data_IF_307713772218
#
_entry.id   IF_307713772218
#
_cell.length_a   1.000
_cell.length_b   1.000
_cell.length_c   1.000
_cell.angle_alpha   90.00
_cell.angle_beta   90.00
_cell.angle_gamma   90.00
#
_symmetry.space_group_name_H-M   'P 1'
#
loop_
_entity.id
_entity.type
_entity.pdbx_description
1 polymer ?
#
# COMPACT_ATOMS: atom_id res chain seq x y z
N UNK A 1 7.36 -1.77 27.36
CA UNK A 1 6.97 -2.20 26.01
C UNK A 1 7.99 -1.89 25.56
N UNK A 2 8.95 -2.97 24.76
CA UNK A 2 10.37 -2.81 24.13
C UNK A 2 9.95 -2.47 22.57
N UNK A 3 10.55 -1.28 22.10
CA UNK A 3 10.86 -0.21 20.84
C UNK A 3 10.19 -1.05 19.83
N UNK A 4 10.89 -2.92 19.70
CA UNK A 4 10.20 -3.51 18.92
C UNK A 4 8.79 -4.03 18.52
N UNK A 5 8.16 -4.24 19.76
CA UNK A 5 6.81 -4.64 19.78
C UNK A 5 6.06 -3.16 19.27
N UNK A 6 6.09 -2.45 19.61
CA UNK A 6 5.59 -1.08 19.02
C UNK A 6 6.13 -0.78 17.05
N UNK A 7 7.37 -1.34 17.06
CA UNK A 7 7.09 -1.10 15.46
C UNK A 7 6.74 -2.24 14.43
N UNK A 8 6.28 -2.96 15.09
CA UNK A 8 5.41 -4.55 14.71
C UNK A 8 4.24 -4.23 14.41
N UNK A 9 3.68 -3.69 15.84
CA UNK A 9 2.29 -2.96 16.19
C UNK A 9 2.33 -2.12 14.84
N UNK A 10 2.85 -1.27 14.67
CA UNK A 10 2.80 0.09 13.76
C UNK A 10 2.82 -0.50 12.39
N UNK A 11 3.65 -1.51 12.13
CA UNK A 11 3.53 -2.20 10.61
C UNK A 11 2.54 -3.00 10.55
N UNK A 12 2.01 -3.74 11.25
CA UNK A 12 0.50 -4.41 11.16
C UNK A 12 -0.29 -3.41 10.38
N UNK A 13 -0.36 -2.43 11.69
CA UNK A 13 -1.85 -1.33 11.15
C UNK A 13 -1.78 -0.46 10.27
N UNK A 14 -0.38 -0.40 9.43
CA UNK A 14 -0.15 0.55 8.68
C UNK A 14 -0.72 0.01 7.32
N UNK A 15 -0.02 -1.84 6.96
CA UNK A 15 -0.53 -2.49 6.21
C UNK A 15 -2.26 -2.50 6.25
N UNK A 16 -2.82 -3.14 7.70
CA UNK A 16 -4.56 -2.43 7.60
C UNK A 16 -4.90 -1.42 7.27
N UNK A 17 -4.41 -0.22 7.26
CA UNK A 17 -4.34 0.97 6.73
C UNK A 17 -4.78 1.42 5.72
N UNK A 18 -3.47 0.74 4.87
CA UNK A 18 -3.51 1.15 3.70
C UNK A 18 -4.19 0.25 2.71
N UNK A 19 -4.52 -0.77 3.26
CA UNK A 19 -5.88 -1.72 2.87
C UNK A 19 -7.35 -1.69 2.79
N UNK A 20 -7.38 -1.05 3.99
CA UNK A 20 -8.83 -0.40 4.45
C UNK A 20 -9.10 0.70 3.34
N UNK A 21 -8.13 1.39 3.07
CA UNK A 21 -7.89 3.17 2.49
C UNK A 21 -9.09 2.48 1.10
N UNK A 22 -7.67 1.55 0.25
CA UNK A 22 -8.39 1.28 -0.95
C UNK A 22 -9.80 0.73 -1.04
N UNK A 23 -10.10 -0.26 -0.55
CA UNK A 23 -11.23 -0.98 -0.42
C UNK A 23 -12.31 -0.04 -0.18
N UNK A 24 -12.22 0.75 0.94
CA UNK A 24 -13.09 1.71 1.66
C UNK A 24 -13.38 2.84 0.55
N UNK A 25 -12.37 3.64 0.21
CA UNK A 25 -12.59 4.50 -1.24
C UNK A 25 -13.38 4.00 -2.00
N UNK A 26 -12.98 2.78 -2.60
CA UNK A 26 -13.41 2.41 -3.66
C UNK A 26 -14.87 2.02 -3.84
N UNK A 27 -15.39 1.37 -2.66
CA UNK A 27 -16.57 1.05 -2.52
C UNK A 27 -17.69 2.53 -2.43
N UNK A 28 -17.26 3.52 -1.86
CA UNK A 28 -17.82 4.69 -1.57
C UNK A 28 -17.51 5.46 -3.21
N UNK A 29 -16.80 5.51 -3.75
CA UNK A 29 -16.65 6.05 -5.11
C UNK A 29 -17.17 5.73 -5.90
N UNK A 30 -17.82 4.14 -5.65
CA UNK A 30 -18.74 3.57 -6.85
C UNK A 30 -20.18 3.55 -6.35
N UNK A 31 -20.48 4.20 -4.98
CA UNK A 31 -22.10 4.26 -4.81
C UNK A 31 -22.50 3.11 -4.51
N UNK A 32 -21.92 2.39 -3.94
CA UNK A 32 -22.81 0.90 -3.43
C UNK A 32 -23.06 1.50 -2.23
N UNK A 33 -24.52 0.61 -2.06
CA UNK A 33 -25.41 0.29 -1.35
C UNK A 33 -24.98 -0.04 0.32
N UNK A 34 -25.08 0.43 1.18
CA UNK A 34 -24.93 0.08 2.65
C UNK A 34 -25.06 -1.42 2.70
N UNK A 35 -26.11 -2.53 2.58
CA UNK A 35 -26.11 -3.17 2.49
C UNK A 35 -25.00 -4.23 1.86
N UNK A 36 -24.63 -3.61 0.64
CA UNK A 36 -23.19 -4.16 0.01
C UNK A 36 -22.01 -3.92 0.82
N UNK A 37 -22.23 -2.78 0.88
CA UNK A 37 -20.14 -2.47 1.73
C UNK A 37 -20.21 -2.82 3.15
N UNK A 38 -21.40 -3.04 3.72
CA UNK A 38 -21.16 -4.14 5.05
C UNK A 38 -21.19 -5.29 4.63
N UNK A 39 -21.55 -5.84 3.84
CA UNK A 39 -21.28 -7.44 3.21
C UNK A 39 -20.12 -7.62 2.86
N UNK A 40 -19.60 -6.60 2.15
CA UNK A 40 -17.73 -6.71 1.77
C UNK A 40 -16.80 -6.74 3.12
N UNK A 41 -17.16 -5.25 3.87
CA UNK A 41 -16.61 -5.38 5.13
C UNK A 41 -16.67 -6.61 5.82
N UNK A 42 -17.72 -7.33 5.97
CA UNK A 42 -17.72 -7.96 6.56
C UNK A 42 -16.95 -9.92 5.93
N UNK A 43 -16.83 -9.85 5.20
CA UNK A 43 -16.44 -10.66 3.88
C UNK A 43 -14.89 -10.49 4.68
N UNK A 44 -14.46 -9.21 4.10
CA UNK A 44 -12.93 -9.18 4.37
C UNK A 44 -12.35 -9.40 5.73
N UNK A 45 -13.16 -8.68 6.39
CA UNK A 45 -13.30 -9.16 8.24
C UNK A 45 -13.01 -10.66 8.69
N UNK A 46 -13.98 -11.71 7.94
CA UNK A 46 -14.20 -12.78 8.69
C UNK A 46 -13.16 -13.74 7.78
N UNK A 47 -12.85 -13.10 6.14
CA UNK A 47 -11.50 -13.58 5.58
C UNK A 47 -10.14 -13.39 6.33
N UNK A 48 -9.63 -12.36 6.50
CA UNK A 48 -8.52 -12.29 7.60
C UNK A 48 -8.33 -13.31 8.82
N UNK A 49 -9.89 -13.36 9.20
CA UNK A 49 -10.03 -14.36 10.31
C UNK A 49 -9.53 -16.00 10.10
N UNK A 50 -10.50 -15.99 8.56
CA UNK A 50 -10.52 -17.77 8.12
C UNK A 50 -8.72 -17.89 7.63
N UNK A 51 -8.17 -16.72 7.13
CA UNK A 51 -6.91 -17.30 6.38
C UNK A 51 -5.85 -17.10 7.69
N UNK A 52 -6.17 -16.45 9.05
CA UNK A 52 -5.43 -16.78 10.34
C UNK A 52 -5.65 -18.04 10.80
N UNK A 53 -6.60 -18.45 10.89
CA UNK A 53 -6.91 -19.99 11.26
C UNK A 53 -5.73 -20.69 10.26
N UNK A 54 -6.40 -20.67 9.15
CA UNK A 54 -5.74 -21.89 8.09
C UNK A 54 -4.06 -21.55 7.75
N UNK A 55 -3.93 -20.68 8.69
CA UNK A 55 -2.00 -20.68 8.93
C UNK A 55 -1.10 -21.30 8.94
N UNK A 56 -1.92 -21.98 10.38
CA UNK A 56 -0.95 -23.52 10.76
C UNK A 56 -0.79 -24.45 9.86
N UNK A 57 -1.74 -24.26 9.00
CA UNK A 57 -1.82 -25.74 8.23
C UNK A 57 -0.99 -25.81 6.70
N UNK A 58 -0.93 -24.39 6.25
CA UNK A 58 -0.25 -24.49 4.54
C UNK A 58 0.97 -23.04 4.32
N UNK A 59 1.15 -22.79 5.45
CA UNK A 59 1.93 -21.59 5.29
C UNK A 59 3.56 -21.50 4.83
N UNK A 60 4.12 -22.17 4.49
CA UNK A 60 5.26 -22.45 3.42
C UNK A 60 5.36 -22.36 2.33
N UNK A 61 4.01 -23.17 2.03
CA UNK A 61 3.72 -23.47 0.61
C UNK A 61 3.29 -21.80 0.06
N UNK A 62 1.93 -21.00 0.99
CA UNK A 62 1.88 -19.97 0.90
C UNK A 62 2.65 -18.70 0.45
N UNK A 63 3.79 -18.75 1.14
CA UNK A 63 4.61 -17.52 1.48
C UNK A 63 5.70 -17.63 0.44
N UNK A 64 6.08 -18.76 -0.05
CA UNK A 64 7.10 -19.09 -1.00
C UNK A 64 6.58 -18.79 -2.43
N UNK A 65 5.12 -19.15 -2.76
CA UNK A 65 4.54 -18.79 -3.81
C UNK A 65 4.04 -16.86 -3.71
N UNK A 66 3.81 -16.51 -2.72
CA UNK A 66 4.02 -14.78 -2.65
C UNK A 66 5.08 -14.05 -2.91
N UNK A 67 5.95 -14.19 -2.37
CA UNK A 67 7.17 -13.87 -2.50
C UNK A 67 8.09 -14.48 -3.91
N UNK A 68 8.00 -15.16 -4.28
CA UNK A 68 8.54 -15.66 -6.07
C UNK A 68 7.42 -14.48 -6.89
N UNK A 69 6.63 -14.40 -6.65
CA UNK A 69 5.18 -14.03 -7.67
C UNK A 69 4.55 -13.10 -7.65
N UNK A 70 5.03 -12.27 -6.58
CA UNK A 70 4.67 -10.53 -5.70
C UNK A 70 4.56 -9.41 -6.85
N UNK A 71 5.99 -9.15 -7.64
CA UNK A 71 6.30 -8.60 -8.52
C UNK A 71 5.59 -8.50 -9.68
N UNK A 72 5.33 -9.96 -9.89
CA UNK A 72 4.20 -10.32 -11.58
C UNK A 72 3.20 -9.91 -11.43
N UNK A 73 2.29 -10.53 -9.95
CA UNK A 73 0.93 -10.36 -9.67
C UNK A 73 0.91 -8.89 -9.48
N UNK A 74 1.68 -8.13 -8.67
CA UNK A 74 1.54 -6.17 -9.09
C UNK A 74 1.61 -5.69 -10.52
N UNK A 75 2.42 -6.40 -11.10
CA UNK A 75 2.23 -5.55 -12.51
C UNK A 75 0.68 -5.99 -13.16
N UNK A 76 0.46 -7.03 -13.24
CA UNK A 76 -0.34 -7.48 -13.78
C UNK A 76 -1.71 -7.34 -13.03
N UNK A 77 -2.04 -6.97 -12.19
CA UNK A 77 -3.01 -6.14 -11.35
C UNK A 77 -3.07 -4.20 -11.81
N UNK A 78 -1.76 -3.48 -11.61
CA UNK A 78 -2.01 -2.44 -12.47
C UNK A 78 -2.27 -2.58 -13.47
N UNK A 79 -2.20 -3.18 -15.07
CA UNK A 79 -2.37 -3.21 -15.60
C UNK A 79 -4.17 -3.53 -16.15
N UNK A 80 -4.52 -4.53 -15.24
CA UNK A 80 -5.89 -5.09 -14.59
C UNK A 80 -6.38 -3.10 -14.29
N UNK A 81 -6.24 -2.44 -13.32
CA UNK A 81 -6.45 -1.61 -13.11
C UNK A 81 -7.02 -0.27 -13.42
N UNK A 82 -5.78 -0.25 -14.83
CA UNK A 82 -5.50 0.55 -15.33
C UNK A 82 -6.46 0.58 -16.45
N UNK A 83 -6.72 -0.63 -17.23
CA UNK A 83 -7.65 -0.89 -18.09
C UNK A 83 -8.87 -0.87 -17.88
N UNK A 84 -9.26 -1.26 -16.49
CA UNK A 84 -10.31 -0.65 -16.14
C UNK A 84 -11.16 0.38 -15.80
N UNK A 85 -9.78 0.97 -15.47
CA UNK A 85 -9.94 2.58 -14.78
C UNK A 85 -10.04 3.09 -16.18
N UNK A 86 -9.43 3.77 -17.53
CA UNK A 86 -10.12 4.01 -18.70
C UNK A 86 -11.36 3.22 -19.72
N UNK A 87 -11.24 2.17 -19.51
CA UNK A 87 -12.80 1.49 -19.85
C UNK A 87 -14.21 2.40 -18.92
N UNK A 88 -13.90 2.28 -17.52
CA UNK A 88 -14.98 3.00 -16.79
C UNK A 88 -15.71 4.71 -17.30
N UNK A 89 -13.88 5.36 -17.59
CA UNK A 89 -13.64 6.43 -18.16
C UNK A 89 -14.81 6.72 -19.59
N UNK A 90 -14.41 5.21 -20.45
CA UNK A 90 -14.52 5.36 -21.88
C UNK A 90 -16.35 5.59 -21.89
N UNK A 91 -16.83 4.46 -21.46
CA UNK A 91 -18.13 4.11 -20.77
C UNK A 91 -18.74 5.49 -20.20
N UNK A 92 -18.05 5.96 -19.40
CA UNK A 92 -19.25 7.26 -18.95
C UNK A 92 -19.22 8.59 -19.73
N UNK A 93 -18.15 8.87 -20.82
CA UNK A 93 -17.99 9.64 -21.28
C UNK A 93 -18.80 9.56 -23.53
N UNK A 94 -18.59 8.10 -23.57
CA UNK A 94 -19.39 7.66 -24.97
C UNK A 94 -20.70 7.02 -24.85
N UNK A 95 -20.95 6.76 -23.66
CA UNK A 95 -22.54 5.74 -23.65
C UNK A 95 -23.08 6.43 -22.18
N UNK A 96 -22.67 7.13 -21.32
CA UNK A 96 -23.07 7.64 -20.57
C UNK A 96 -24.03 6.61 -19.73
N UNK A 97 -23.11 5.21 -19.34
CA UNK A 97 -24.03 4.48 -19.08
C UNK A 97 -22.97 4.04 -16.91
N UNK A 98 -23.45 3.70 -16.29
CA UNK A 98 -23.09 3.56 -15.21
C UNK A 98 -22.28 2.70 -14.80
N UNK A 99 -21.43 2.37 -15.02
CA UNK A 99 -20.59 0.87 -14.80
C UNK A 99 -19.64 1.09 -13.56
N UNK A 100 -19.71 2.03 -12.75
CA UNK A 100 -18.98 2.36 -11.22
C UNK A 100 -19.08 1.10 -10.68
N UNK A 101 -20.14 0.45 -10.37
CA UNK A 101 -20.60 -0.97 -9.51
C UNK A 101 -19.85 -1.96 -10.05
N UNK A 102 -20.09 -1.95 -11.16
CA UNK A 102 -19.45 -3.17 -12.05
C UNK A 102 -17.72 -3.35 -12.04
N UNK A 103 -17.40 -1.77 -12.31
CA UNK A 103 -15.68 -2.10 -12.19
C UNK A 103 -14.87 -1.88 -10.95
N UNK A 104 -16.14 -1.47 -9.54
CA UNK A 104 -15.54 -1.69 -8.57
C UNK A 104 -15.74 -3.27 -7.81
N UNK A 105 -15.84 -4.22 -8.67
CA UNK A 105 -15.67 -5.35 -8.27
C UNK A 105 -13.82 -5.58 -9.04
N UNK A 106 -13.46 -5.17 -9.56
CA UNK A 106 -12.24 -5.68 -10.14
C UNK A 106 -11.38 -4.67 -8.79
N UNK A 107 -11.63 -3.52 -8.06
CA UNK A 107 -10.57 -2.81 -7.18
C UNK A 107 -11.40 -3.66 -5.68
N UNK A 108 -11.89 -4.58 -5.49
CA UNK A 108 -12.49 -4.95 -4.89
C UNK A 108 -12.28 -6.55 -4.61
N UNK A 109 -11.66 -6.92 -5.47
CA UNK A 109 -11.07 -8.32 -6.07
C UNK A 109 -9.90 -7.95 -4.87
N UNK A 110 -9.98 -9.30 -4.17
CA UNK A 110 -8.72 -9.36 -3.24
C UNK A 110 -7.57 -9.59 -4.17
N UNK A 111 -6.45 -8.18 -3.81
CA UNK A 111 -5.22 -8.37 -4.65
C UNK A 111 -4.19 -9.15 -3.27
N UNK A 112 -4.11 -10.44 -4.02
CA UNK A 112 -3.53 -11.63 -3.56
C UNK A 112 -2.36 -11.73 -2.49
N UNK A 113 -1.39 -10.27 -3.34
CA UNK A 113 -0.20 -9.64 -2.35
C UNK A 113 -0.60 -9.33 -1.25
N UNK A 114 -2.07 -8.39 -1.13
CA UNK A 114 -2.18 -7.31 -0.14
C UNK A 114 -2.45 -8.33 1.71
N UNK A 115 -3.29 -9.48 0.89
CA UNK A 115 -3.75 -10.79 2.26
C UNK A 115 -2.64 -11.38 2.71
N UNK A 116 -1.47 -11.36 1.81
CA UNK A 116 -0.56 -12.23 1.90
C UNK A 116 0.68 -11.40 2.67
N UNK A 117 0.77 -10.13 2.59
CA UNK A 117 1.60 -8.74 3.51
C UNK A 117 0.72 -8.81 4.76
N UNK A 118 -0.78 -9.13 5.13
CA UNK A 118 -0.90 -8.87 5.85
C UNK A 118 -1.19 -10.47 6.99
N UNK A 119 -0.87 -11.20 6.34
CA UNK A 119 -1.07 -12.39 7.09
C UNK A 119 0.70 -13.19 7.43
N UNK A 120 1.32 -12.53 6.64
CA UNK A 120 2.87 -12.51 7.05
C UNK A 120 3.20 -11.79 7.94
N UNK A 121 2.46 -10.60 7.85
CA UNK A 121 2.71 -9.63 9.08
C UNK A 121 2.35 -10.21 10.40
N UNK A 122 0.88 -10.86 10.48
CA UNK A 122 0.44 -11.51 11.41
C UNK A 122 1.48 -12.99 12.19
N UNK A 123 1.65 -13.43 11.33
CA UNK A 123 2.59 -14.99 11.39
C UNK A 123 3.74 -13.89 12.37
N UNK A 124 5.00 -13.47 11.61
CA UNK A 124 5.89 -13.05 12.18
C UNK A 124 5.97 -12.58 13.69
N UNK A 125 4.81 -11.85 13.81
CA UNK A 125 4.95 -10.57 14.91
C UNK A 125 3.76 -11.82 15.94
N UNK A 126 3.59 -12.77 15.94
CA UNK A 126 2.47 -14.12 16.49
C UNK A 126 3.54 -14.62 17.69
N UNK A 127 4.86 -15.25 17.22
CA UNK A 127 5.10 -15.56 18.74
C UNK A 127 6.62 -14.59 19.25
N UNK A 128 6.63 -13.35 18.95
CA UNK A 128 7.32 -12.13 19.57
C UNK A 128 6.46 -11.81 20.77
N UNK A 129 4.80 -11.75 20.45
CA UNK A 129 3.92 -10.96 21.31
C UNK A 129 3.55 -12.67 22.25
N UNK A 130 3.76 -13.55 21.59
CA UNK A 130 3.50 -14.54 22.77
C UNK A 130 2.00 -14.78 22.26
N UNK A 131 1.24 -14.44 21.92
CA UNK A 131 0.12 -14.91 21.10
C UNK A 131 -0.31 -15.27 19.83
N UNK A 132 -1.71 -16.14 19.90
CA UNK A 132 -2.06 -17.54 18.84
C UNK A 132 -2.20 -16.36 17.56
N UNK A 133 -2.05 -16.91 16.23
CA UNK A 133 -2.25 -16.21 15.21
C UNK A 133 -3.20 -15.49 15.33
N UNK A 134 -4.45 -17.27 15.49
CA UNK A 134 -5.63 -16.89 15.58
C UNK A 134 -6.12 -15.72 16.12
N UNK A 135 -5.64 -15.32 17.36
CA UNK A 135 -6.26 -14.41 18.29
C UNK A 135 -5.71 -13.22 18.02
N UNK A 136 -4.35 -12.75 17.33
CA UNK A 136 -4.34 -11.45 16.45
C UNK A 136 -5.16 -11.32 14.93
N UNK A 137 -4.83 -12.68 14.08
CA UNK A 137 -6.05 -12.34 13.11
C UNK A 137 -7.56 -11.64 13.64
N UNK A 138 -8.07 -12.34 14.55
CA UNK A 138 -9.39 -11.95 15.36
C UNK A 138 -9.42 -10.12 15.27
N UNK A 139 -8.72 -9.79 16.04
CA UNK A 139 -8.46 -8.14 15.97
C UNK A 139 -7.94 -7.78 14.88
N UNK A 140 -7.03 -8.34 13.84
CA UNK A 140 -6.71 -7.73 12.63
C UNK A 140 -8.14 -7.31 11.74
N UNK A 141 -8.44 -8.08 11.69
CA UNK A 141 -10.08 -8.70 11.18
C UNK A 141 -11.08 -7.46 11.55
N UNK A 142 -11.14 -7.21 13.13
CA UNK A 142 -12.05 -6.17 13.52
C UNK A 142 -11.57 -4.59 13.28
N UNK A 143 -10.42 -4.49 13.57
CA UNK A 143 -9.46 -3.38 12.56
C UNK A 143 -9.77 -2.71 11.45
N UNK A 144 -9.79 -3.66 10.64
CA UNK A 144 -9.31 -3.56 9.07
C UNK A 144 -10.78 -3.61 8.86
N UNK A 145 -12.24 -4.34 9.44
CA UNK A 145 -13.50 -3.28 9.11
C UNK A 145 -13.85 -2.17 9.38
N UNK A 146 -13.21 -2.04 10.72
CA UNK A 146 -13.75 -0.80 11.24
C UNK A 146 -12.85 0.51 10.03
N UNK A 147 -11.52 0.17 9.79
CA UNK A 147 -10.76 1.21 8.36
C UNK A 147 -11.54 1.30 7.58
N UNK A 148 -12.08 -0.17 7.04
CA UNK A 148 -13.01 0.00 5.60
C UNK A 148 -14.27 0.71 5.57
N UNK A 149 -14.97 0.39 6.72
CA UNK A 149 -16.45 1.13 6.98
C UNK A 149 -15.48 2.99 7.24
N UNK A 150 -14.55 3.08 8.40
CA UNK A 150 -14.11 4.67 8.05
C UNK A 150 -14.09 5.45 6.63
N UNK A 151 -13.38 4.89 5.70
CA UNK A 151 -13.15 5.33 4.43
C UNK A 151 -14.15 4.75 3.76
N UNK A 152 -14.95 3.99 3.95
CA UNK A 152 -16.59 4.01 3.03
C UNK A 152 -17.25 5.53 2.84
N UNK A 153 -17.34 5.61 4.56
CA UNK A 153 -18.20 6.85 4.86
C UNK A 153 -17.67 7.89 4.73
N UNK A 154 -16.37 8.44 4.90
CA UNK A 154 -15.19 9.33 4.24
C UNK A 154 -15.64 9.70 2.56
N UNK A 155 -15.13 8.69 1.54
CA UNK A 155 -15.33 8.83 0.32
C UNK A 155 -17.12 8.42 0.02
N UNK A 156 -17.81 8.44 0.81
CA UNK A 156 -19.25 8.65 0.33
C UNK A 156 -19.71 10.25 0.19
N UNK A 157 -18.98 10.63 1.73
CA UNK A 157 -19.21 12.43 2.16
C UNK A 157 -18.28 12.98 1.02
N UNK A 158 -17.26 12.13 0.53
CA UNK A 158 -16.37 13.34 -0.73
C UNK A 158 -17.44 13.61 -1.29
N UNK A 159 -17.53 11.88 -2.19
CA UNK A 159 -18.15 12.14 -3.38
C UNK A 159 -19.72 12.57 -3.68
N UNK A 160 -20.49 13.29 -2.29
CA UNK A 160 -21.31 13.84 -2.01
C UNK A 160 -21.18 15.24 -2.38
N UNK A 161 -20.37 15.47 -2.00
CA UNK A 161 -19.45 17.06 -2.03
C UNK A 161 -19.07 17.74 -3.30
N UNK A 162 -18.52 16.69 -3.48
CA UNK A 162 -17.64 16.61 -5.36
C UNK A 162 -18.78 17.00 -6.35
N UNK A 163 -20.30 16.75 -6.34
CA UNK A 163 -21.11 16.73 -7.08
C UNK A 163 -20.55 16.24 -8.84
N UNK A 164 -19.64 15.29 -8.40
CA UNK A 164 -19.38 14.47 -10.02
C UNK A 164 -19.90 13.14 -9.84
N UNK A 165 -19.86 12.60 -11.50
CA UNK A 165 -20.91 11.52 -11.19
C UNK A 165 -19.77 10.25 -10.85
N UNK A 166 -20.49 9.13 -10.15
CA UNK A 166 -19.04 8.11 -9.20
C UNK A 166 -18.29 7.02 -10.86
N UNK A 167 -18.80 6.92 -11.53
CA UNK A 167 -17.86 6.41 -12.96
C UNK A 167 -16.33 7.38 -12.67
N UNK A 168 -16.61 8.64 -13.08
CA UNK A 168 -15.40 9.48 -13.19
C UNK A 168 -14.44 9.63 -11.64
N UNK A 169 -15.60 9.52 -10.63
CA UNK A 169 -14.64 9.63 -9.41
C UNK A 169 -13.70 8.40 -9.50
N UNK A 170 -14.58 7.25 -9.32
CA UNK A 170 -13.30 5.73 -9.56
C UNK A 170 -12.81 5.14 -10.26
N UNK A 171 -13.23 5.95 -11.72
CA UNK A 171 -12.48 5.24 -12.54
C UNK A 171 -10.92 5.96 -12.54
N UNK A 172 -11.03 7.72 -11.85
CA UNK A 172 -9.84 8.72 -11.77
C UNK A 172 -8.71 7.95 -10.75
N UNK A 173 -10.04 7.13 -9.72
CA UNK A 173 -8.62 6.26 -8.57
C UNK A 173 -8.80 5.20 -8.97
N UNK A 174 -9.00 4.33 -10.12
CA UNK A 174 -8.36 3.24 -10.35
C UNK A 174 -6.96 3.36 -11.25
N UNK A 175 -6.99 4.66 -11.74
CA UNK A 175 -6.08 4.91 -12.49
C UNK A 175 -4.94 5.46 -11.81
N UNK A 176 -5.17 5.68 -10.57
CA UNK A 176 -4.35 6.38 -9.80
C UNK A 176 -3.50 5.26 -8.60
N UNK A 177 -4.54 4.10 -8.81
CA UNK A 177 -4.06 3.04 -7.84
C UNK A 177 -3.66 2.12 -8.83
N UNK A 178 -4.06 1.96 -10.28
CA UNK A 178 -3.15 1.19 -10.72
C UNK A 178 -1.60 2.08 -11.57
N UNK A 179 -1.77 3.38 -11.66
CA UNK A 179 0.09 3.54 -12.04
C UNK A 179 0.34 3.86 -10.31
N UNK A 180 0.23 3.37 -9.32
CA UNK A 180 0.74 3.36 -7.92
C UNK A 180 1.38 2.01 -7.59
N UNK A 181 0.48 0.93 -8.06
CA UNK A 181 1.02 -0.32 -8.09
C UNK A 181 1.87 -0.69 -8.99
N UNK A 182 1.96 0.12 -10.68
CA UNK A 182 3.22 0.01 -11.51
C UNK A 182 4.31 0.53 -10.90
N UNK A 183 4.44 1.44 -10.04
CA UNK A 183 5.52 2.47 -9.59
C UNK A 183 6.15 0.95 -8.61
N UNK A 184 5.29 0.73 -7.70
CA UNK A 184 5.81 0.27 -6.87
C UNK A 184 6.35 -1.18 -7.45
N UNK A 185 5.13 -2.24 -8.01
CA UNK A 185 6.58 -2.80 -8.87
C UNK A 185 7.70 -2.80 -9.51
N UNK A 186 8.19 -1.19 -9.85
CA UNK A 186 9.44 -1.40 -10.48
C UNK A 186 10.39 -0.93 -9.40
N UNK A 187 9.89 -0.18 -8.36
CA UNK A 187 10.57 0.17 -7.41
C UNK A 187 10.86 -0.70 -5.82
N UNK A 188 9.81 -2.15 -5.69
CA UNK A 188 10.15 -2.83 -4.96
C UNK A 188 11.17 -3.89 -5.03
N UNK A 189 11.89 -4.10 -6.42
CA UNK A 189 12.59 -5.37 -6.69
C UNK A 189 13.79 -4.63 -6.54
N UNK A 190 14.35 -3.28 -6.92
CA UNK A 190 15.35 -2.50 -6.83
C UNK A 190 15.40 -1.62 -5.67
N UNK A 191 14.59 -1.82 -4.65
CA UNK A 191 15.00 -1.10 -3.45
C UNK A 191 15.86 -2.51 -2.46
N UNK A 192 14.81 -3.57 -2.86
CA UNK A 192 15.35 -5.13 -2.34
C UNK A 192 16.50 -5.85 -2.36
N UNK A 193 17.07 -5.38 -3.93
CA UNK A 193 18.46 -5.43 -4.45
C UNK A 193 19.40 -4.53 -4.19
N UNK A 194 19.00 -3.44 -3.60
CA UNK A 194 19.94 -2.24 -2.69
C UNK A 194 19.60 -2.88 -1.19
N UNK A 195 19.36 -3.41 -0.80
CA UNK A 195 18.86 -3.65 0.80
C UNK A 195 19.68 -4.99 0.82
N UNK A 196 19.88 -6.05 -0.39
CA UNK A 196 20.66 -7.45 0.07
C UNK A 196 21.86 -6.92 -0.27
N UNK A 197 22.60 -5.81 -1.00
CA UNK A 197 24.00 -5.59 -0.97
C UNK A 197 24.57 -5.24 0.33
N UNK A 198 25.28 -6.02 0.38
CA UNK A 198 25.76 -6.53 2.02
C UNK A 198 26.76 -4.89 1.79
N UNK A 199 25.76 -3.95 3.44
CA UNK A 199 26.50 -2.56 3.28
C UNK A 199 27.48 -3.51 4.53
N UNK A 200 28.85 -3.68 3.49
CA UNK A 200 30.12 -3.42 4.85
C UNK A 200 29.90 -2.64 5.98
N UNK A 201 30.15 -3.57 7.14
CA UNK A 201 29.91 -3.06 8.84
C UNK A 201 30.85 -1.84 8.10
N UNK A 202 29.18 -0.80 8.32
CA UNK A 202 29.80 0.92 8.63
C UNK A 202 30.64 1.00 10.12
N UNK A 203 31.47 0.61 10.15
CA UNK A 203 33.09 0.73 11.13
C UNK A 203 33.12 2.23 11.20
N UNK A 204 32.07 2.57 11.78
CA UNK A 204 32.02 4.03 12.26
C UNK A 204 33.55 4.69 12.38
N UNK A 205 34.51 5.41 10.96
CA UNK A 205 35.61 5.45 11.30
C UNK A 205 35.81 6.68 12.90
N UNK A 206 36.79 6.92 13.53
CA UNK A 206 36.95 7.20 14.63
C UNK A 206 36.34 8.90 14.47
N UNK A 207 35.45 9.35 15.37
CA UNK A 207 35.35 11.15 14.76
C UNK A 207 36.21 11.86 14.05
N UNK A 208 37.59 11.39 13.85
CA UNK A 208 38.32 12.13 13.15
C UNK A 208 38.28 12.08 11.62
N UNK A 209 37.23 10.92 11.09
CA UNK A 209 37.02 10.58 9.65
C UNK A 209 35.74 11.88 9.24
N UNK A 210 34.78 11.66 10.67
CA UNK A 210 33.85 12.59 10.21
C UNK A 210 33.63 13.76 10.54
N UNK A 211 35.18 14.63 10.72
CA UNK A 211 35.79 15.51 10.60
C UNK A 211 35.83 16.10 9.31
N UNK A 212 36.81 15.22 8.40
CA UNK A 212 37.24 14.79 7.47
C UNK A 212 35.94 15.09 6.34
N UNK A 213 35.07 14.27 6.09
CA UNK A 213 33.96 14.27 5.55
C UNK A 213 32.92 15.69 5.14
N UNK A 214 32.67 16.36 6.99
CA UNK A 214 32.30 17.80 7.09
C UNK A 214 32.92 18.62 6.09
N UNK A 215 34.56 18.87 6.87
CA UNK A 215 35.58 19.62 5.94
C UNK A 215 35.29 19.38 4.57
N UNK A 216 35.44 18.28 3.74
CA UNK A 216 35.35 17.83 2.20
C UNK A 216 33.95 18.44 1.87
N UNK A 217 32.83 18.04 2.85
CA UNK A 217 31.63 18.53 1.77
C UNK A 217 31.62 20.59 1.91
N UNK A 218 32.10 21.08 2.88
CA UNK A 218 31.97 22.80 2.93
C UNK A 218 33.08 22.96 1.99
N UNK A 219 34.05 22.63 1.44
CA UNK A 219 35.45 22.92 0.77
C UNK A 219 34.57 22.45 -0.73
N UNK A 220 33.71 21.57 -1.15
CA UNK A 220 33.21 21.42 -2.49
C UNK A 220 31.51 22.60 -2.10
N UNK A 221 31.25 22.49 -1.45
CA UNK A 221 29.80 23.47 -1.41
C UNK A 221 30.58 25.09 -1.49
N UNK A 222 31.88 25.63 -0.77
CA UNK A 222 32.16 26.50 -1.17
C UNK A 222 33.18 27.11 -2.33
N UNK A 223 33.51 25.68 -3.18
CA UNK A 223 34.09 25.67 -4.47
C UNK A 223 32.91 25.80 -5.38
N UNK A 224 32.17 25.09 -5.15
CA UNK A 224 30.27 25.48 -5.84
C UNK A 224 30.15 26.58 -6.21
N UNK A 225 30.15 27.57 -4.79
CA UNK A 225 29.70 28.80 -4.54
C UNK A 225 30.24 29.29 -5.76
N UNK A 226 31.77 29.29 -5.03
CA UNK A 226 32.80 29.98 -5.70
C UNK A 226 33.22 29.68 -7.26
N UNK A 227 32.44 28.93 -8.00
CA UNK A 227 32.69 28.69 -9.39
C UNK A 227 31.14 29.29 -10.15
N UNK A 228 30.52 28.88 -9.22
CA UNK A 228 29.41 29.80 -10.09
C UNK A 228 28.94 30.92 -9.87
N UNK A 229 29.49 31.57 -9.02
CA UNK A 229 29.83 33.29 -9.13
C UNK A 229 29.82 33.78 -10.37
N UNK A 230 30.43 33.09 -10.93
CA UNK A 230 30.86 33.87 -12.79
C UNK A 230 30.01 33.69 -13.58
N UNK A 231 28.96 32.30 -13.60
CA UNK A 231 28.30 32.07 -14.79
C UNK A 231 26.46 31.90 -14.31
N UNK A 232 26.15 32.52 -13.12
CA UNK A 232 25.00 32.23 -12.99
C UNK A 232 24.17 33.04 -12.58
N UNK A 233 23.22 33.83 -13.14
CA UNK A 233 22.19 35.29 -13.33
C UNK A 233 21.24 35.14 -12.08
N UNK A 234 21.31 33.89 -11.39
CA UNK A 234 20.06 33.59 -10.01
C UNK A 234 20.29 33.81 -8.88
N UNK A 235 21.73 34.36 -8.36
CA UNK A 235 22.33 34.63 -6.90
C UNK A 235 22.37 35.91 -6.97
N UNK A 236 21.54 36.71 -7.70
CA UNK A 236 20.83 38.33 -6.93
C UNK A 236 19.36 38.05 -5.83
#
# INVERSE_FOLDING_TARGET
>A
MDMANLLWQAGILSVLLIFGVKIGLAMGFAGLSRKMAALITAGYGLGIYGLAALANAYMNSIQGFFNTYSSLITIIMASILIFAGVHTLREWKEHRRDTAKTACVAMVAPCPCCFGAVIVSIILVSPILGVSAITLGKYSGIILAAFIAFFYLFANGVASAINKPYPVLLGNFMLFAGLYFLTAAIVLPNVNSAMSMKMTPLTVPGINTIIYVVLGTLALMGLGIYLNKRKSTFIE
#
